data_IF_617918599063
#
_entry.id   IF_617918599063
#
_cell.length_a   1.000
_cell.length_b   1.000
_cell.length_c   1.000
_cell.angle_alpha   90.00
_cell.angle_beta   90.00
_cell.angle_gamma   90.00
#
_symmetry.space_group_name_H-M   'P 1'
#
loop_
_entity.id
_entity.type
_entity.pdbx_description
1 polymer ?
#
# COMPACT_ATOMS: atom_id res chain seq x y z
N UNK A 1 21.52 0.18 20.00
CA UNK A 1 20.75 -0.17 18.58
C UNK A 1 20.66 1.39 17.50
N UNK A 2 20.74 2.22 18.40
CA UNK A 2 20.46 3.39 17.28
C UNK A 2 21.75 3.98 16.38
N UNK A 3 22.31 3.03 17.06
CA UNK A 3 23.94 3.59 15.79
C UNK A 3 24.38 3.20 14.52
N UNK A 4 23.51 1.35 15.06
CA UNK A 4 23.08 0.63 13.52
C UNK A 4 21.88 1.03 12.24
N UNK A 5 20.95 1.78 13.38
CA UNK A 5 19.84 2.63 12.39
C UNK A 5 20.38 3.78 11.27
N UNK A 6 20.99 4.59 12.30
CA UNK A 6 21.85 5.13 11.36
C UNK A 6 23.03 4.99 9.90
N UNK A 7 23.38 4.02 10.35
CA UNK A 7 24.29 3.50 9.57
C UNK A 7 23.48 2.80 8.09
N UNK A 8 22.12 2.19 8.41
CA UNK A 8 21.67 1.56 7.73
C UNK A 8 20.77 2.81 6.46
N UNK A 9 20.26 3.71 7.28
CA UNK A 9 19.97 5.24 6.94
C UNK A 9 20.65 5.60 5.87
N UNK A 10 22.20 6.19 6.38
CA UNK A 10 23.21 6.26 5.49
C UNK A 10 23.38 5.77 4.41
N UNK A 11 23.63 4.33 4.64
CA UNK A 11 24.00 3.48 3.46
C UNK A 11 22.77 3.64 2.24
N UNK A 12 21.42 3.40 2.93
CA UNK A 12 20.14 3.66 1.90
C UNK A 12 20.05 5.32 1.29
N UNK A 13 20.49 6.01 1.89
CA UNK A 13 20.80 7.62 1.25
C UNK A 13 21.99 7.25 -0.27
N UNK A 14 23.01 6.75 0.56
CA UNK A 14 23.93 6.79 -0.55
C UNK A 14 24.05 5.85 -2.02
N UNK A 15 22.92 4.58 -1.49
CA UNK A 15 22.58 4.01 -2.84
C UNK A 15 21.77 4.39 -3.29
N UNK A 16 20.92 4.97 -2.93
CA UNK A 16 19.69 5.68 -3.89
C UNK A 16 20.48 7.29 -4.40
N UNK A 17 21.18 7.81 -3.89
CA UNK A 17 22.20 9.13 -4.61
C UNK A 17 22.82 8.20 -5.65
N UNK A 18 23.64 7.05 -5.59
CA UNK A 18 24.17 6.09 -6.49
C UNK A 18 23.38 5.90 -7.46
N UNK A 19 22.04 5.38 -7.57
CA UNK A 19 20.91 5.03 -8.61
C UNK A 19 20.47 5.87 -9.12
N UNK A 20 20.40 7.42 -8.31
CA UNK A 20 19.76 8.65 -9.40
C UNK A 20 21.12 8.73 -10.77
N UNK A 21 22.44 8.65 -9.68
CA UNK A 21 23.50 8.86 -10.69
C UNK A 21 23.54 8.56 -11.84
N UNK A 22 23.35 7.08 -11.52
CA UNK A 22 23.60 5.95 -13.11
C UNK A 22 22.36 6.16 -13.85
N UNK A 23 21.19 6.13 -13.19
CA UNK A 23 19.85 6.48 -14.05
C UNK A 23 20.22 7.73 -14.97
N UNK A 24 20.84 8.89 -14.69
CA UNK A 24 20.67 9.57 -15.51
C UNK A 24 21.73 9.94 -16.49
N UNK A 25 22.92 8.86 -16.45
CA UNK A 25 23.97 8.60 -17.27
C UNK A 25 24.28 7.57 -17.99
N UNK A 26 22.96 6.41 -17.89
CA UNK A 26 22.44 5.24 -18.42
C UNK A 26 21.46 5.85 -19.50
N UNK A 27 22.02 5.02 -20.84
CA UNK A 27 21.07 4.98 -22.24
C UNK A 27 19.74 4.53 -22.35
N UNK A 28 19.67 3.78 -21.47
CA UNK A 28 18.14 2.99 -21.57
C UNK A 28 18.05 2.84 -19.59
N UNK A 29 17.66 4.05 -18.92
CA UNK A 29 17.42 4.10 -17.60
C UNK A 29 16.37 3.00 -17.21
N UNK A 30 16.28 2.82 -15.77
CA UNK A 30 15.85 1.20 -15.19
C UNK A 30 13.57 2.40 -14.59
N UNK A 31 14.36 3.73 -14.14
CA UNK A 31 13.15 4.55 -14.34
C UNK A 31 13.51 5.87 -14.71
N UNK A 32 12.47 6.51 -16.17
CA UNK A 32 13.09 7.65 -16.54
C UNK A 32 12.35 8.86 -15.36
N UNK A 33 13.49 9.46 -15.08
CA UNK A 33 13.06 10.36 -13.60
C UNK A 33 11.88 11.36 -14.58
N UNK A 34 11.81 11.90 -15.57
CA UNK A 34 11.10 13.09 -16.09
C UNK A 34 9.69 12.89 -15.99
N UNK A 35 9.58 11.15 -15.72
CA UNK A 35 8.37 10.66 -15.91
C UNK A 35 7.42 11.55 -14.15
N UNK A 36 8.24 11.14 -13.10
CA UNK A 36 8.18 11.71 -11.80
C UNK A 36 8.02 13.44 -11.74
N UNK A 37 8.32 14.08 -12.90
CA UNK A 37 7.68 15.49 -12.82
C UNK A 37 6.62 15.53 -13.68
N UNK A 38 5.68 14.74 -14.31
CA UNK A 38 4.18 14.33 -14.34
C UNK A 38 3.71 14.01 -13.40
N UNK A 39 2.75 15.42 -13.16
CA UNK A 39 1.95 15.20 -12.17
C UNK A 39 0.96 14.00 -11.69
N UNK A 40 0.72 13.52 -13.27
CA UNK A 40 0.00 12.45 -13.23
C UNK A 40 0.36 10.87 -12.75
N UNK A 41 1.59 11.05 -12.75
CA UNK A 41 2.44 9.67 -12.40
C UNK A 41 3.18 9.83 -11.04
N UNK A 42 3.12 11.01 -10.81
CA UNK A 42 3.52 11.27 -9.34
C UNK A 42 2.54 11.19 -8.84
N UNK A 43 1.04 11.35 -8.75
CA UNK A 43 -0.35 10.97 -7.93
C UNK A 43 -0.47 9.67 -7.66
N UNK A 44 -0.74 8.96 -9.06
CA UNK A 44 0.03 7.61 -8.68
C UNK A 44 0.43 7.24 -8.05
N UNK A 45 1.72 7.28 -7.84
CA UNK A 45 3.37 7.02 -6.97
C UNK A 45 2.73 7.26 -5.71
N UNK A 46 2.18 8.15 -5.01
CA UNK A 46 1.53 9.08 -3.97
C UNK A 46 0.79 8.00 -3.63
N UNK A 47 -0.12 7.91 -4.75
CA UNK A 47 -1.78 7.05 -4.20
C UNK A 47 -1.12 5.39 -4.08
N UNK A 48 0.06 4.96 -4.70
CA UNK A 48 0.98 3.73 -4.35
C UNK A 48 0.96 3.29 -2.80
N UNK A 49 2.15 4.30 -2.15
CA UNK A 49 2.50 4.66 -1.19
C UNK A 49 1.46 4.58 0.19
N UNK A 50 0.09 5.83 -0.25
CA UNK A 50 -0.91 5.62 0.35
C UNK A 50 -1.34 4.35 0.87
N UNK A 51 -1.44 3.61 -0.29
CA UNK A 51 -2.56 2.33 -0.44
C UNK A 51 -1.98 1.18 0.12
N UNK A 52 -0.94 0.98 0.02
CA UNK A 52 0.00 -0.19 0.89
C UNK A 52 0.47 0.11 2.16
N UNK A 53 0.92 1.19 2.60
CA UNK A 53 1.12 1.75 3.67
C UNK A 53 -0.55 1.70 4.92
N UNK A 54 -1.05 2.21 4.11
CA UNK A 54 -3.16 2.39 5.05
C UNK A 54 -3.23 0.95 5.34
N UNK A 55 -3.43 0.43 4.16
CA UNK A 55 -4.46 -0.81 3.95
C UNK A 55 -3.45 -2.11 4.36
N UNK A 56 -2.17 -2.34 4.53
CA UNK A 56 -1.12 -3.20 4.63
C UNK A 56 -0.33 -3.39 5.41
N UNK A 57 0.32 -1.80 6.03
CA UNK A 57 0.91 -1.37 7.11
C UNK A 57 0.94 -2.21 8.63
N UNK A 58 -0.52 -1.95 8.59
CA UNK A 58 -1.26 -2.33 9.79
C UNK A 58 -1.49 -3.85 9.82
N UNK A 59 -1.12 -4.83 9.15
CA UNK A 59 -1.27 -6.06 9.17
C UNK A 59 -0.47 -7.00 10.02
N UNK A 60 1.14 -6.77 10.61
CA UNK A 60 1.77 -7.15 11.09
C UNK A 60 1.23 -7.24 12.48
N UNK A 61 1.42 -5.95 12.83
CA UNK A 61 0.73 -5.68 14.31
C UNK A 61 -0.29 -6.41 14.57
N UNK A 62 -1.58 -6.66 13.64
CA UNK A 62 -3.18 -7.51 13.97
C UNK A 62 -2.18 -8.86 13.89
N UNK A 63 -1.49 -9.10 12.84
CA UNK A 63 -1.14 -10.30 13.57
C UNK A 63 -0.47 -10.91 14.73
N UNK A 64 0.28 -9.87 15.16
CA UNK A 64 1.09 -10.54 16.99
C UNK A 64 0.15 -10.24 17.75
N UNK A 65 -0.78 -9.43 17.64
CA UNK A 65 -2.12 -8.72 18.30
C UNK A 65 -3.18 -10.37 18.77
N UNK A 66 -3.44 -10.87 17.32
CA UNK A 66 -3.81 -11.73 17.52
C UNK A 66 -3.29 -13.19 17.71
N UNK A 67 -2.05 -13.31 17.87
CA UNK A 67 -1.35 -14.20 18.12
C UNK A 67 -1.21 -13.81 20.13
N UNK A 68 -0.89 -13.08 20.30
CA UNK A 68 0.07 -12.93 22.01
C UNK A 68 -1.20 -12.46 22.86
N UNK A 69 -2.10 -11.77 22.35
CA UNK A 69 -3.48 -11.17 23.18
C UNK A 69 -4.50 -12.56 23.08
N UNK A 70 -4.95 -12.95 22.16
CA UNK A 70 -5.97 -13.32 21.39
C UNK A 70 -5.59 -15.17 21.58
N UNK A 71 -4.20 -15.26 22.09
CA UNK A 71 -4.05 -16.74 21.43
C UNK A 71 -4.43 -17.81 21.02
N UNK A 72 -4.40 -17.01 19.46
CA UNK A 72 -4.95 -17.59 18.31
C UNK A 72 -3.73 -18.13 17.50
N UNK A 73 -3.64 -19.40 17.42
CA UNK A 73 -2.71 -20.10 16.18
C UNK A 73 -2.33 -19.31 14.84
N UNK A 74 -1.33 -19.28 14.62
CA UNK A 74 -0.81 -18.61 13.66
C UNK A 74 -1.95 -18.68 12.14
N UNK A 75 -2.64 -19.62 12.19
CA UNK A 75 -3.07 -20.20 10.84
C UNK A 75 -5.00 -19.40 10.97
N UNK A 76 -5.55 -19.27 12.72
CA UNK A 76 -6.54 -18.99 12.87
C UNK A 76 -6.31 -17.75 12.73
N UNK A 77 -5.17 -16.85 13.22
CA UNK A 77 -5.02 -15.39 13.25
C UNK A 77 -5.43 -15.02 11.59
N UNK A 78 -4.51 -15.76 10.29
CA UNK A 78 -4.57 -15.14 9.21
C UNK A 78 -6.01 -15.28 8.84
N UNK A 79 -6.78 -16.46 9.33
CA UNK A 79 -8.31 -16.47 9.06
C UNK A 79 -9.49 -15.38 8.81
N UNK A 80 -8.65 -14.45 10.32
CA UNK A 80 -9.37 -13.55 10.90
C UNK A 80 -8.79 -11.98 9.54
N UNK A 81 -8.16 -12.21 8.46
CA UNK A 81 -8.18 -11.33 7.11
C UNK A 81 -8.83 -11.57 6.00
N UNK A 82 -9.19 -13.06 6.24
CA UNK A 82 -11.03 -13.02 5.44
C UNK A 82 -11.73 -12.19 4.83
N UNK A 83 -11.86 -11.48 5.29
CA UNK A 83 -12.81 -10.02 5.00
C UNK A 83 -12.28 -9.09 4.20
N UNK A 84 -11.12 -8.64 4.56
CA UNK A 84 -9.92 -7.63 3.38
C UNK A 84 -9.97 -8.51 2.25
N UNK A 85 -9.56 -10.24 1.95
CA UNK A 85 -9.09 -10.69 0.98
C UNK A 85 -10.54 -10.68 0.18
N UNK A 86 -11.72 -11.64 0.72
CA UNK A 86 -12.84 -11.55 0.37
C UNK A 86 -13.35 -10.30 -0.71
N UNK A 87 -13.13 -9.31 0.46
CA UNK A 87 -14.17 -8.05 -0.16
C UNK A 87 -13.24 -7.34 -1.64
N UNK A 88 -11.79 -7.46 -0.99
CA UNK A 88 -11.11 -7.00 -2.15
C UNK A 88 -11.06 -7.83 -3.55
N UNK A 89 -11.24 -9.09 -3.25
CA UNK A 89 -11.29 -9.82 -4.48
C UNK A 89 -12.59 -9.52 -5.18
N UNK A 90 -13.39 -9.80 -4.64
CA UNK A 90 -14.87 -9.38 -5.03
C UNK A 90 -14.94 -8.06 -5.65
N UNK A 91 -14.60 -6.97 -5.00
CA UNK A 91 -14.71 -5.59 -5.46
C UNK A 91 -13.99 -5.02 -6.85
N UNK A 92 -12.82 -6.21 -6.81
CA UNK A 92 -11.89 -5.54 -7.89
C UNK A 92 -12.22 -6.58 -9.47
N UNK A 93 -12.96 -7.78 -9.10
CA UNK A 93 -13.56 -8.46 -10.40
C UNK A 93 -14.87 -7.55 -10.47
N UNK A 94 -15.50 -6.94 -9.81
CA UNK A 94 -16.81 -5.90 -10.36
C UNK A 94 -16.17 -4.57 -10.69
N UNK A 95 -15.24 -3.92 -9.74
CA UNK A 95 -14.67 -3.08 -10.94
C UNK A 95 -13.99 -2.97 -12.04
N UNK A 96 -13.35 -3.93 -12.57
CA UNK A 96 -13.06 -3.67 -13.10
C UNK A 96 -14.18 -4.03 -14.35
N UNK A 97 -15.23 -4.74 -14.35
CA UNK A 97 -16.35 -4.54 -15.42
C UNK A 97 -17.33 -2.99 -15.21
N UNK A 98 -17.52 -2.75 -13.96
CA UNK A 98 -18.37 -1.50 -14.05
C UNK A 98 -17.71 -0.33 -13.94
N UNK A 99 -16.71 0.35 -13.73
CA UNK A 99 -15.64 1.34 -14.06
C UNK A 99 -15.04 1.43 -15.23
N UNK A 100 -15.73 0.90 -16.22
CA UNK A 100 -15.29 0.75 -17.27
C UNK A 100 -15.70 2.75 -17.86
N UNK A 101 -14.53 3.42 -18.27
CA UNK A 101 -14.98 5.03 -18.83
C UNK A 101 -14.68 6.13 -17.30
N UNK A 102 -14.61 5.39 -16.14
CA UNK A 102 -14.70 6.46 -14.41
C UNK A 102 -13.47 6.64 -14.70
N UNK A 103 -13.29 8.21 -14.30
CA UNK A 103 -11.74 8.60 -14.00
C UNK A 103 -10.69 8.12 -13.14
N UNK A 104 -9.69 7.58 -13.18
CA UNK A 104 -8.92 6.70 -12.31
C UNK A 104 -8.44 7.51 -11.23
N UNK A 105 -8.36 8.41 -11.22
CA UNK A 105 -8.28 9.42 -9.99
C UNK A 105 -9.22 9.52 -9.28
N UNK A 106 -10.52 9.51 -9.30
CA UNK A 106 -11.88 9.29 -8.32
C UNK A 106 -11.86 8.05 -7.99
N UNK A 107 -11.99 6.87 -8.77
CA UNK A 107 -11.70 5.41 -8.15
C UNK A 107 -10.41 5.12 -7.16
N UNK A 108 -9.05 6.26 -7.62
CA UNK A 108 -7.84 5.81 -6.30
C UNK A 108 -8.93 6.73 -5.39
N UNK A 109 -8.73 8.02 -5.26
CA UNK A 109 -9.12 8.55 -4.52
C UNK A 109 -10.04 8.04 -3.26
N UNK A 110 -11.49 7.60 -3.54
CA UNK A 110 -12.83 6.67 -2.92
C UNK A 110 -12.61 5.49 -2.60
N UNK A 111 -11.10 4.76 -3.15
CA UNK A 111 -11.12 3.95 -2.37
C UNK A 111 -9.83 4.05 -1.34
N UNK A 112 -8.48 5.21 -1.61
CA UNK A 112 -8.18 5.19 -0.30
C UNK A 112 -8.83 5.51 0.75
N UNK A 113 -10.05 6.70 0.51
CA UNK A 113 -10.94 7.13 1.35
C UNK A 113 -11.35 5.70 2.35
N UNK A 114 -12.12 4.87 1.63
CA UNK A 114 -12.25 3.96 2.29
C UNK A 114 -11.57 3.08 2.95
N UNK A 115 -10.32 2.90 2.44
CA UNK A 115 -9.51 2.12 3.42
C UNK A 115 -9.12 2.91 4.67
N UNK A 116 -8.23 4.26 4.88
CA UNK A 116 -9.10 5.29 6.08
C UNK A 116 -9.80 5.19 6.46
N UNK A 117 -11.56 5.11 6.40
CA UNK A 117 -12.19 4.96 6.92
C UNK A 117 -12.48 3.40 7.96
N UNK A 118 -11.94 2.35 6.81
CA UNK A 118 -11.44 1.32 7.56
C UNK A 118 -10.43 1.28 8.39
N UNK A 119 -9.39 1.61 8.43
CA UNK A 119 -8.78 2.08 9.56
C UNK A 119 -9.26 2.99 10.99
N UNK A 120 -10.08 3.82 10.40
CA UNK A 120 -11.16 4.37 11.95
C UNK A 120 -11.53 3.49 12.53
N UNK A 121 -12.30 3.36 11.92
CA UNK A 121 -13.42 1.97 12.26
C UNK A 121 -12.83 0.83 12.97
N UNK A 122 -11.42 0.19 12.93
CA UNK A 122 -10.30 -0.12 13.49
C UNK A 122 -9.93 0.16 15.03
N UNK A 123 -9.23 1.45 14.81
CA UNK A 123 -8.72 2.50 15.78
C UNK A 123 -9.85 2.39 16.86
N UNK A 124 -11.41 2.33 16.82
CA UNK A 124 -11.98 2.36 17.77
C UNK A 124 -12.18 0.80 19.03
N UNK A 125 -11.25 -0.18 18.93
CA UNK A 125 -10.93 -1.06 19.58
C UNK A 125 -10.15 -1.30 20.83
N UNK A 126 -11.06 -1.66 21.47
CA UNK A 126 -10.32 -1.70 22.98
C UNK A 126 -10.26 -2.84 23.71
N UNK A 127 -9.05 -3.13 24.31
CA UNK A 127 -8.26 -4.75 24.28
C UNK A 127 -9.17 -5.65 25.18
N UNK A 128 -10.61 -5.44 25.61
CA UNK A 128 -11.79 -6.48 25.48
C UNK A 128 -12.10 -6.77 23.91
N UNK A 129 -12.24 -6.38 23.13
CA UNK A 129 -12.95 -6.40 21.77
C UNK A 129 -12.57 -7.86 21.27
N UNK A 130 -13.80 -8.65 20.45
CA UNK A 130 -13.49 -9.93 20.16
C UNK A 130 -13.05 -9.57 18.69
N UNK A 131 -12.40 -10.29 17.99
CA UNK A 131 -12.09 -10.26 16.45
C UNK A 131 -13.49 -9.92 15.58
N UNK A 132 -14.46 -10.11 15.91
CA UNK A 132 -15.60 -10.15 15.00
C UNK A 132 -15.49 -9.14 14.50
N UNK A 133 -15.58 -7.97 15.72
CA UNK A 133 -14.89 -6.41 15.41
C UNK A 133 -14.31 -5.57 14.76
N UNK A 134 -13.32 -6.53 14.64
CA UNK A 134 -12.13 -6.15 12.72
C UNK A 134 -12.97 -6.26 11.86
N UNK A 135 -13.82 -7.31 11.57
CA UNK A 135 -14.36 -7.78 10.37
C UNK A 135 -15.00 -6.58 9.55
N UNK A 136 -15.90 -5.91 9.97
CA UNK A 136 -16.20 -4.43 9.19
C UNK A 136 -15.47 -3.78 8.51
N UNK A 137 -14.33 -3.14 9.40
CA UNK A 137 -12.67 -2.32 9.11
C UNK A 137 -12.00 -3.06 8.42
N UNK A 138 -12.34 -4.11 8.59
CA UNK A 138 -11.19 -5.00 7.31
C UNK A 138 -12.05 -5.24 5.68
N UNK A 139 -12.92 -5.54 6.24
CA UNK A 139 -14.30 -5.48 5.19
C UNK A 139 -14.32 -4.19 4.53
N UNK A 140 -14.35 -2.92 4.66
CA UNK A 140 -14.22 -1.95 3.87
C UNK A 140 -13.10 -1.42 3.46
N UNK A 141 -11.53 -1.56 4.60
CA UNK A 141 -10.55 -1.81 3.78
C UNK A 141 -10.07 -2.62 2.29
N UNK A 142 -11.07 -3.82 2.83
CA UNK A 142 -10.72 -4.64 1.76
C UNK A 142 -11.72 -4.16 -0.11
N UNK A 143 -12.72 -3.29 0.59
CA UNK A 143 -13.34 -2.79 -0.72
C UNK A 143 -12.62 -1.66 -1.12
N UNK A 144 -12.58 -1.13 -0.21
CA UNK A 144 -11.49 0.42 -0.90
C UNK A 144 -9.97 0.08 -1.62
N UNK A 145 -9.50 -1.45 -1.10
CA UNK A 145 -8.12 -2.12 -1.59
C UNK A 145 -8.83 -2.62 -3.34
N UNK A 146 -9.66 -3.47 -3.29
CA UNK A 146 -10.26 -3.92 -4.52
C UNK A 146 -10.72 -2.46 -5.63
N UNK A 147 -10.71 -1.47 -5.60
CA UNK A 147 -10.99 -0.42 -6.18
C UNK A 147 -9.69 0.25 -6.63
N UNK A 148 -8.54 0.53 -5.60
CA UNK A 148 -7.53 0.88 -5.65
C UNK A 148 -6.50 0.41 -6.93
N UNK A 149 -6.18 -0.87 -6.18
CA UNK A 149 -5.42 -1.79 -6.79
C UNK A 149 -5.44 -1.83 -8.60
N UNK A 150 -6.79 -2.48 -9.49
CA UNK A 150 -6.23 -1.94 -10.20
C UNK A 150 -6.71 -0.83 -10.88
N UNK A 151 -6.91 0.21 -10.45
CA UNK A 151 -6.97 1.41 -10.78
C UNK A 151 -5.66 2.18 -10.96
N UNK A 152 -4.48 1.70 -9.95
CA UNK A 152 -3.52 2.25 -9.91
C UNK A 152 -2.41 1.89 -11.08
N UNK A 153 -2.75 0.55 -11.43
CA UNK A 153 -2.37 -0.34 -12.60
C UNK A 153 -2.42 0.09 -14.04
N UNK A 154 -3.81 1.00 -14.29
CA UNK A 154 -4.65 1.08 -15.00
C UNK A 154 -4.00 2.53 -15.76
N UNK A 155 -3.98 3.69 -14.06
CA UNK A 155 -3.43 4.76 -14.06
C UNK A 155 -2.04 5.40 -14.37
N UNK A 156 -1.17 4.07 -14.05
CA UNK A 156 0.56 4.14 -14.38
C UNK A 156 0.88 3.63 -15.80
N UNK A 157 -0.10 2.60 -16.15
CA UNK A 157 -0.03 2.08 -17.93
C UNK A 157 -0.18 3.57 -18.65
N UNK A 158 -1.43 3.72 -18.24
CA UNK A 158 -2.40 5.15 -19.21
C UNK A 158 -1.30 6.56 -19.05
N UNK A 159 -0.15 6.50 -18.00
CA UNK A 159 0.81 8.12 -17.90
C UNK A 159 2.21 7.89 -18.81
N UNK A 160 2.03 6.32 -19.08
CA UNK A 160 3.52 6.50 -20.26
C UNK A 160 2.88 5.76 -21.56
N UNK A 161 3.94 5.51 -22.21
CA UNK A 161 3.96 4.81 -23.88
C UNK A 161 4.37 3.54 -23.29
N UNK A 162 3.41 2.80 -24.23
CA UNK A 162 3.64 0.89 -23.79
C UNK A 162 5.13 0.30 -23.81
N UNK A 163 5.95 0.93 -25.03
CA UNK A 163 7.19 0.62 -24.38
C UNK A 163 8.15 0.94 -23.24
N UNK A 164 7.50 1.50 -22.37
CA UNK A 164 7.50 1.97 -21.28
C UNK A 164 6.56 1.37 -19.70
N UNK A 165 5.56 0.87 -20.40
CA UNK A 165 5.00 0.28 -19.28
C UNK A 165 5.19 -0.77 -18.07
N UNK A 166 6.55 -1.74 -18.56
CA UNK A 166 7.62 -2.89 -17.61
C UNK A 166 7.98 -1.43 -16.85
N UNK A 167 8.81 -0.18 -17.25
CA UNK A 167 9.45 0.95 -15.95
C UNK A 167 7.77 1.39 -15.10
N UNK A 168 6.88 1.90 -15.60
CA UNK A 168 5.89 2.40 -14.97
C UNK A 168 4.96 1.27 -13.79
N UNK A 169 4.76 0.57 -14.08
CA UNK A 169 4.48 -1.26 -13.40
C UNK A 169 5.83 -1.56 -12.07
N UNK A 170 7.25 -1.22 -12.48
CA UNK A 170 8.11 -1.49 -11.70
C UNK A 170 7.86 -0.12 -10.95
N UNK A 171 7.39 1.22 -11.14
CA UNK A 171 8.04 2.26 -10.19
C UNK A 171 6.78 2.07 -8.72
N UNK A 172 5.68 1.99 -9.44
CA UNK A 172 4.52 1.50 -8.79
C UNK A 172 4.77 0.22 -7.82
N UNK A 173 5.32 -0.86 -8.35
CA UNK A 173 5.37 -1.77 -7.23
C UNK A 173 6.72 -1.37 -6.38
N UNK A 174 7.39 -0.68 -6.89
CA UNK A 174 8.52 -0.23 -5.71
C UNK A 174 8.41 0.89 -4.94
N UNK A 175 7.48 1.86 -5.21
CA UNK A 175 6.51 2.49 -4.44
C UNK A 175 5.75 1.68 -3.17
N UNK A 176 4.52 1.12 -3.85
CA UNK A 176 4.33 0.30 -2.69
C UNK A 176 4.72 -0.14 -1.98
N UNK A 177 5.89 -0.84 -2.23
CA UNK A 177 6.61 -1.31 -1.33
C UNK A 177 7.26 -0.46 -0.18
N UNK A 178 7.82 0.89 -0.59
CA UNK A 178 7.81 2.03 0.34
C UNK A 178 6.94 2.66 1.11
N UNK A 179 5.48 2.30 0.64
CA UNK A 179 4.32 2.43 1.45
C UNK A 179 4.36 1.74 2.55
N UNK A 180 4.47 0.50 2.09
CA UNK A 180 4.52 -0.91 2.88
C UNK A 180 4.87 -0.57 4.31
N UNK A 181 6.42 -0.13 3.82
CA UNK A 181 7.97 -0.52 5.08
C UNK A 181 7.43 1.28 5.88
N UNK A 182 6.58 1.98 4.94
CA UNK A 182 6.47 3.30 6.08
C UNK A 182 5.36 3.10 7.37
N UNK A 183 4.40 2.64 6.53
CA UNK A 183 3.05 2.47 7.18
C UNK A 183 3.48 1.48 8.38
N UNK A 184 4.13 0.19 8.41
CA UNK A 184 5.15 -0.55 9.23
C UNK A 184 6.01 -0.18 10.08
N UNK A 185 6.87 1.26 10.26
CA UNK A 185 7.24 1.74 11.07
C UNK A 185 6.69 2.88 11.77
N UNK A 186 5.89 3.27 11.29
CA UNK A 186 4.83 4.39 11.88
C UNK A 186 4.24 3.62 13.12
N UNK A 187 3.14 2.82 12.59
CA UNK A 187 2.39 2.02 13.28
C UNK A 187 3.27 1.45 14.42
N UNK A 188 4.82 1.19 14.32
CA UNK A 188 5.50 0.66 15.23
C UNK A 188 6.28 2.01 15.98
N UNK A 189 6.19 2.65 15.35
CA UNK A 189 6.49 4.02 16.40
C UNK A 189 5.21 4.06 17.64
N UNK A 190 4.06 3.95 17.11
CA UNK A 190 2.70 4.09 17.87
C UNK A 190 2.54 3.44 18.62
N UNK A 191 3.42 2.32 19.23
CA UNK A 191 2.74 1.19 19.48
C UNK A 191 3.78 1.08 20.83
N UNK A 192 5.26 1.02 20.16
CA UNK A 192 6.42 1.70 21.04
C UNK A 192 6.22 3.07 22.22
N UNK A 193 5.80 3.55 21.56
CA UNK A 193 5.58 5.49 22.12
C UNK A 193 4.35 5.06 23.46
#
# INVERSE_FOLDING_TARGET
TSAAAGTWFAVSALALLGFVLVERRVAQPLLDLRLLRKPAFTGVLIGAVGYNGAAFGVVPYLSVWLQTVLGMSPVRGSLVLLPLAGTSFVVALVAGRLLHGVAPRLVIGVGLLLIGAGGLCMAVLDAGSSWGVLAPGLALTGVGSGLVAPGLAGAALASVPPANAGMAGGAVNAFRQLGYAIGVALFGTVLTA
#
